data_IF_605999478574
#
_entry.id   IF_605999478574
#
_cell.length_a   1.000
_cell.length_b   1.000
_cell.length_c   1.000
_cell.angle_alpha   90.00
_cell.angle_beta   90.00
_cell.angle_gamma   90.00
#
_symmetry.space_group_name_H-M   'P 1'
#
loop_
_entity.id
_entity.type
_entity.pdbx_description
1 polymer ?
#
# COMPACT_ATOMS: atom_id res chain seq x y z
N UNK A 1 -10.54 -23.64 33.32
CA UNK A 1 -10.54 -22.44 33.03
C UNK A 1 -9.34 -21.77 32.48
N UNK A 2 -8.02 -22.32 32.39
CA UNK A 2 -7.22 -22.19 31.60
C UNK A 2 -7.38 -22.10 29.92
N UNK A 3 -8.01 -23.44 29.92
CA UNK A 3 -8.57 -23.97 27.91
C UNK A 3 -9.74 -22.75 27.58
N UNK A 4 -10.71 -22.31 28.43
CA UNK A 4 -11.26 -20.76 28.01
C UNK A 4 -10.80 -19.81 27.37
N UNK A 5 -10.28 -19.20 28.31
CA UNK A 5 -9.01 -17.93 28.10
C UNK A 5 -8.42 -18.18 26.85
N UNK A 6 -7.91 -19.28 26.72
CA UNK A 6 -7.23 -19.44 25.70
C UNK A 6 -7.63 -19.41 24.44
N UNK A 7 -8.60 -19.78 24.36
CA UNK A 7 -9.58 -20.09 23.34
C UNK A 7 -10.30 -18.66 22.93
N UNK A 8 -10.28 -17.93 23.29
CA UNK A 8 -10.76 -16.66 23.30
C UNK A 8 -9.81 -15.81 23.23
N UNK A 9 -8.47 -15.93 23.74
CA UNK A 9 -7.44 -15.06 23.16
C UNK A 9 -7.23 -15.66 21.70
N UNK A 10 -7.57 -16.85 21.13
CA UNK A 10 -6.68 -17.19 19.52
C UNK A 10 -7.88 -16.68 19.06
N UNK A 11 -8.65 -16.26 19.55
CA UNK A 11 -9.94 -16.22 18.31
C UNK A 11 -9.65 -14.38 18.41
N UNK A 12 -9.19 -13.66 19.28
CA UNK A 12 -8.91 -12.60 18.57
C UNK A 12 -7.87 -12.18 18.15
N UNK A 13 -6.95 -12.90 18.21
CA UNK A 13 -5.50 -12.88 16.97
C UNK A 13 -5.99 -13.33 16.15
N UNK A 14 -7.17 -14.47 15.65
CA UNK A 14 -7.62 -14.40 14.44
C UNK A 14 -8.74 -13.80 13.84
N UNK A 15 -9.48 -12.55 14.63
CA UNK A 15 -10.01 -11.56 14.12
C UNK A 15 -9.45 -10.57 13.96
N UNK A 16 -8.07 -9.74 14.20
CA UNK A 16 -6.83 -9.12 14.36
C UNK A 16 -6.54 -9.46 12.22
N UNK A 17 -6.11 -10.55 12.34
CA UNK A 17 -5.54 -11.11 11.49
C UNK A 17 -6.82 -10.80 9.72
N UNK A 18 -7.86 -11.13 10.01
CA UNK A 18 -8.84 -10.95 9.23
C UNK A 18 -9.68 -9.29 9.04
N UNK A 19 -9.39 -8.83 10.30
CA UNK A 19 -9.54 -7.46 9.95
C UNK A 19 -8.47 -6.32 9.13
N UNK A 20 -6.94 -7.11 9.55
CA UNK A 20 -5.88 -6.59 8.60
C UNK A 20 -5.90 -6.99 7.23
N UNK A 21 -6.48 -8.11 7.09
CA UNK A 21 -6.09 -8.55 5.54
C UNK A 21 -7.24 -8.40 4.98
N UNK A 22 -8.67 -7.64 5.39
CA UNK A 22 -9.85 -6.82 4.97
C UNK A 22 -9.60 -5.89 4.16
N UNK A 23 -8.65 -4.94 5.23
CA UNK A 23 -8.25 -3.54 5.15
C UNK A 23 -7.09 -3.45 4.24
N UNK A 24 -6.02 -4.47 3.68
CA UNK A 24 -5.18 -4.40 3.07
C UNK A 24 -5.80 -5.16 1.88
N UNK A 25 -6.97 -6.27 1.48
CA UNK A 25 -7.70 -5.99 0.47
C UNK A 25 -8.31 -4.93 -0.68
N UNK A 26 -8.98 -3.85 0.59
CA UNK A 26 -9.94 -2.84 0.51
C UNK A 26 -8.72 -1.50 0.06
N UNK A 27 -7.69 -1.39 0.43
CA UNK A 27 -6.42 -0.39 -0.30
C UNK A 27 -6.34 -1.27 -1.59
N UNK A 28 -5.90 -1.98 -1.48
CA UNK A 28 -5.65 -2.35 -3.35
C UNK A 28 -6.75 -2.31 -4.24
N UNK A 29 -8.06 -2.35 -3.79
CA UNK A 29 -8.93 -1.89 -4.61
C UNK A 29 -9.33 -0.50 -4.55
N UNK A 30 -8.69 0.06 -3.87
CA UNK A 30 -8.50 1.08 -3.96
C UNK A 30 -7.38 1.67 -5.03
N UNK A 31 -6.64 1.66 -5.05
CA UNK A 31 -5.17 1.37 -6.41
C UNK A 31 -5.40 1.21 -7.29
N UNK A 32 -6.37 0.30 -7.37
CA UNK A 32 -7.22 -0.96 -9.25
C UNK A 32 -8.31 0.34 -9.95
N UNK A 33 -8.99 1.05 -8.64
CA UNK A 33 -10.12 2.24 -8.84
C UNK A 33 -9.46 3.52 -9.52
N UNK A 34 -8.11 3.71 -8.73
CA UNK A 34 -7.76 5.26 -8.87
C UNK A 34 -7.25 4.99 -10.16
N UNK A 35 -5.94 3.61 -10.78
CA UNK A 35 -5.55 3.83 -11.74
C UNK A 35 -6.49 3.35 -13.13
N UNK A 36 -7.99 2.83 -12.71
CA UNK A 36 -8.85 2.82 -13.77
C UNK A 36 -9.47 4.17 -13.89
N UNK A 37 -9.62 4.86 -12.91
CA UNK A 37 -10.29 6.38 -13.22
C UNK A 37 -9.23 6.95 -14.09
N UNK A 38 -8.17 6.68 -13.64
CA UNK A 38 -6.76 7.61 -14.08
C UNK A 38 -6.91 7.49 -15.73
N UNK A 39 -6.79 5.94 -15.80
CA UNK A 39 -6.57 5.76 -17.64
C UNK A 39 -7.94 5.66 -18.40
N UNK A 40 -8.64 6.07 -17.87
CA UNK A 40 -10.51 6.37 -18.49
C UNK A 40 -11.27 7.70 -18.39
N UNK A 41 -10.36 8.28 -17.54
CA UNK A 41 -10.79 9.45 -17.20
C UNK A 41 -12.41 9.58 -16.37
N UNK A 42 -12.59 8.68 -15.80
CA UNK A 42 -13.92 8.67 -15.04
C UNK A 42 -13.59 8.93 -13.50
N UNK A 43 -14.43 10.76 -13.74
CA UNK A 43 -13.73 11.55 -12.20
C UNK A 43 -14.82 11.04 -11.76
N UNK A 44 -16.23 10.21 -11.79
CA UNK A 44 -17.28 9.59 -10.50
C UNK A 44 -16.79 8.09 -9.87
N UNK A 45 -15.86 7.58 -10.70
CA UNK A 45 -14.95 6.27 -10.07
C UNK A 45 -13.81 7.16 -9.08
N UNK A 46 -13.49 8.04 -9.46
CA UNK A 46 -11.95 8.92 -8.64
C UNK A 46 -12.83 9.59 -7.49
N UNK A 47 -14.09 10.18 -7.71
CA UNK A 47 -14.22 10.59 -6.47
C UNK A 47 -15.37 9.66 -5.20
N UNK A 48 -15.55 8.35 -5.86
CA UNK A 48 -15.50 7.41 -4.96
C UNK A 48 -14.40 6.59 -4.59
N UNK A 49 -13.39 6.97 -4.90
CA UNK A 49 -12.40 6.26 -4.08
C UNK A 49 -11.83 7.29 -3.14
N UNK A 50 -11.91 8.41 -3.29
CA UNK A 50 -11.51 9.56 -1.99
C UNK A 50 -12.74 9.07 -1.21
N UNK A 51 -13.64 9.33 -1.39
CA UNK A 51 -14.85 8.78 -0.36
C UNK A 51 -14.99 7.61 0.22
N UNK A 52 -14.10 6.67 0.27
CA UNK A 52 -13.69 5.12 0.88
C UNK A 52 -12.62 5.26 1.83
N UNK A 53 -11.92 6.73 1.93
CA UNK A 53 -10.65 6.66 2.33
C UNK A 53 -11.18 6.57 3.75
N UNK A 54 -11.91 7.09 4.24
CA UNK A 54 -12.02 7.31 5.70
C UNK A 54 -12.80 6.17 6.04
N UNK A 55 -13.31 4.80 5.36
CA UNK A 55 -13.53 3.77 5.80
C UNK A 55 -12.52 2.83 6.17
N UNK A 56 -11.06 2.97 5.44
CA UNK A 56 -9.72 2.31 6.00
C UNK A 56 -9.20 3.26 6.87
N UNK A 57 -9.39 4.30 7.43
CA UNK A 57 -8.68 5.31 8.35
C UNK A 57 -9.51 5.00 9.46
N UNK A 58 -10.84 4.67 9.40
CA UNK A 58 -11.71 3.74 10.88
C UNK A 58 -11.14 2.61 10.59
N UNK A 59 -10.73 1.57 9.85
CA UNK A 59 -10.57 0.20 10.13
C UNK A 59 -8.77 0.06 10.95
N UNK A 60 -8.44 1.65 9.94
CA UNK A 60 -6.70 1.06 11.08
C UNK A 60 -6.93 1.57 12.00
N UNK A 61 -7.47 2.79 12.67
CA UNK A 61 -7.86 3.07 14.25
C UNK A 61 -8.65 1.70 15.35
N UNK A 62 -9.44 1.12 14.42
CA UNK A 62 -10.28 -0.28 14.73
C UNK A 62 -9.31 -1.49 15.34
N UNK A 63 -8.41 -1.24 14.10
CA UNK A 63 -7.16 -2.54 14.74
C UNK A 63 -5.98 -2.19 15.14
N UNK A 64 -5.37 -0.73 15.37
CA UNK A 64 -4.75 0.10 16.19
C UNK A 64 -4.99 -0.59 17.91
N UNK A 65 -6.31 -0.06 18.04
CA UNK A 65 -7.22 -0.03 19.47
C UNK A 65 -7.03 -1.50 19.91
N UNK A 66 -6.75 -2.66 19.03
CA UNK A 66 -7.65 -3.80 18.97
C UNK A 66 -5.63 -4.04 19.59
N UNK A 67 -4.92 -4.11 18.89
CA UNK A 67 -3.38 -4.10 19.24
C UNK A 67 -2.92 -3.81 20.70
N UNK A 68 -3.15 -2.36 20.82
CA UNK A 68 -3.01 -1.71 22.57
C UNK A 68 -4.03 -3.03 23.40
N UNK A 69 -5.29 -3.04 22.99
CA UNK A 69 -5.77 -3.92 24.02
C UNK A 69 -4.94 -4.84 24.44
N UNK A 70 -5.13 -6.11 23.54
CA UNK A 70 -3.97 -6.83 23.58
C UNK A 70 -2.89 -7.06 23.97
N UNK A 71 -2.16 -6.01 23.56
CA UNK A 71 -0.89 -5.75 24.72
C UNK A 71 -0.97 -5.93 25.85
N UNK A 72 -2.36 -4.65 26.45
CA UNK A 72 -2.19 -4.11 27.86
C UNK A 72 -3.20 -5.72 28.66
N UNK A 73 -4.24 -6.19 28.08
CA UNK A 73 -4.81 -7.43 28.63
C UNK A 73 -4.20 -8.79 28.54
N UNK A 74 -3.21 -9.45 27.73
CA UNK A 74 -2.61 -10.35 27.55
C UNK A 74 -1.71 -10.42 27.54
N UNK A 75 -0.12 -9.37 27.53
CA UNK A 75 1.04 -9.52 27.92
C UNK A 75 1.55 -10.79 26.68
N UNK A 76 1.06 -10.54 25.64
CA UNK A 76 1.92 -11.63 24.68
C UNK A 76 3.01 -11.92 24.24
N UNK A 77 3.25 -13.10 24.42
CA UNK A 77 5.04 -13.55 24.14
C UNK A 77 5.53 -13.73 22.59
N UNK A 78 6.49 -14.13 23.18
CA UNK A 78 7.02 -15.10 22.08
C UNK A 78 6.53 -14.29 20.37
N UNK A 79 5.48 -15.77 19.25
CA UNK A 79 4.87 -15.64 18.29
C UNK A 79 3.71 -15.46 18.38
N UNK A 80 2.92 -14.81 19.95
CA UNK A 80 1.94 -13.73 19.62
C UNK A 80 2.17 -12.59 19.57
N UNK A 81 3.62 -12.40 20.22
CA UNK A 81 3.70 -10.45 20.26
C UNK A 81 4.57 -10.49 19.13
N UNK A 82 4.97 -11.34 18.27
CA UNK A 82 5.30 -10.43 16.99
C UNK A 82 4.11 -10.80 15.58
N UNK A 83 3.24 -11.29 16.05
CA UNK A 83 2.26 -11.18 15.37
C UNK A 83 1.05 -10.10 15.56
N UNK A 84 1.11 -9.74 16.85
CA UNK A 84 0.66 -8.15 17.28
C UNK A 84 1.17 -7.45 16.65
N UNK A 85 2.51 -7.49 16.80
CA UNK A 85 3.21 -6.48 16.27
C UNK A 85 3.75 -6.02 15.03
N UNK A 86 3.59 -7.33 13.92
CA UNK A 86 3.32 -7.37 13.20
C UNK A 86 2.19 -6.00 12.28
N UNK A 87 1.03 -6.76 12.97
CA UNK A 87 -0.47 -6.47 12.51
C UNK A 87 -0.03 -4.70 12.93
N UNK A 88 -0.15 -4.15 13.82
CA UNK A 88 0.30 -2.77 14.44
C UNK A 88 1.40 -1.80 13.45
N UNK A 89 2.27 -2.54 12.99
CA UNK A 89 3.06 -1.91 11.89
C UNK A 89 2.78 -2.05 10.15
N UNK A 90 1.91 -2.90 9.99
CA UNK A 90 1.78 -3.42 8.52
C UNK A 90 -0.02 -2.03 8.20
N UNK A 91 -0.54 -2.03 9.54
CA UNK A 91 -2.14 -1.34 9.45
C UNK A 91 -1.24 -0.12 8.87
N UNK A 92 -0.09 0.86 9.52
CA UNK A 92 -0.29 2.34 9.00
C UNK A 92 0.47 2.28 7.62
N UNK A 93 1.15 0.97 7.15
CA UNK A 93 1.65 1.02 5.56
C UNK A 93 0.65 0.65 4.56
N UNK A 94 -0.63 0.01 5.29
CA UNK A 94 -1.60 -0.25 4.46
C UNK A 94 -2.69 0.83 4.58
N UNK A 95 -2.53 2.14 5.27
CA UNK A 95 -3.26 3.01 5.43
C UNK A 95 -2.44 3.69 4.48
N UNK A 96 -1.26 4.28 4.39
CA UNK A 96 -0.40 5.09 3.32
C UNK A 96 -0.70 4.43 2.29
N UNK A 97 -1.04 3.17 1.69
CA UNK A 97 -1.60 2.89 0.37
C UNK A 97 -2.62 3.17 0.18
N UNK A 98 -3.44 3.23 1.08
CA UNK A 98 -4.97 3.65 0.61
C UNK A 98 -4.98 6.01 0.43
N UNK A 99 -4.18 6.07 1.27
CA UNK A 99 -3.88 7.68 1.16
C UNK A 99 -3.56 7.66 -0.26
N UNK A 100 -2.49 7.04 -0.98
CA UNK A 100 -1.40 7.35 -1.94
C UNK A 100 -2.37 6.74 -3.37
N UNK A 101 -3.71 6.13 -2.86
CA UNK A 101 -4.71 5.82 -4.20
C UNK A 101 -5.69 6.80 -3.97
N UNK A 102 -6.11 7.66 -3.23
CA UNK A 102 -6.55 8.83 -2.74
C UNK A 102 -6.23 9.89 -3.81
N UNK A 103 -4.91 10.08 -2.78
CA UNK A 103 -4.10 11.19 -3.81
C UNK A 103 -4.26 11.40 -5.37
N UNK A 104 -3.63 9.83 -6.35
CA UNK A 104 -4.14 9.82 -7.84
C UNK A 104 -5.27 10.33 -8.42
N UNK A 105 -6.66 9.65 -6.91
CA UNK A 105 -7.43 10.01 -7.83
C UNK A 105 -7.95 11.29 -7.53
N UNK A 106 -7.61 11.75 -6.55
CA UNK A 106 -7.35 13.51 -6.67
C UNK A 106 -7.00 13.99 -7.94
N UNK A 107 -5.84 13.73 -7.90
CA UNK A 107 -5.70 14.27 -9.23
C UNK A 107 -6.40 14.39 -10.72
N UNK A 108 -6.36 12.75 -10.66
CA UNK A 108 -7.86 12.92 -11.53
C UNK A 108 -8.62 13.52 -12.43
N UNK A 109 -8.97 14.41 -10.75
CA UNK A 109 -10.38 15.17 -11.40
C UNK A 109 -10.29 16.51 -11.81
N UNK A 110 -8.88 16.72 -11.64
CA UNK A 110 -8.57 17.86 -12.70
C UNK A 110 -6.94 18.06 -13.71
N UNK A 111 -7.23 16.56 -13.86
CA UNK A 111 -5.69 16.52 -14.91
C UNK A 111 -6.63 16.32 -15.98
N UNK A 112 -6.04 18.01 -16.91
CA UNK A 112 -6.68 17.51 -18.41
C UNK A 112 -6.13 16.78 -19.94
N UNK A 113 -6.78 15.89 -20.21
CA UNK A 113 -6.83 14.53 -20.68
C UNK A 113 -5.66 14.81 -21.97
N UNK A 114 -5.93 15.67 -22.52
CA UNK A 114 -4.94 16.26 -24.06
C UNK A 114 -3.98 16.52 -23.46
N UNK A 115 -3.82 17.37 -22.08
CA UNK A 115 -2.11 17.82 -21.99
C UNK A 115 -1.43 16.54 -20.71
N UNK A 116 -2.46 15.98 -20.65
CA UNK A 116 -1.28 14.55 -20.11
C UNK A 116 -0.90 13.64 -20.99
N UNK A 117 -2.15 13.39 -22.21
CA UNK A 117 -1.32 12.64 -23.52
C UNK A 117 -0.15 12.80 -24.31
N UNK A 118 -0.33 15.17 -23.76
CA UNK A 118 1.36 15.46 -24.66
C UNK A 118 2.32 15.00 -24.12
N UNK A 119 2.47 15.44 -22.45
CA UNK A 119 3.78 14.39 -21.94
C UNK A 119 4.42 13.19 -22.40
N UNK A 120 3.59 12.30 -22.73
CA UNK A 120 3.53 11.03 -23.33
C UNK A 120 4.25 10.23 -22.29
N UNK A 121 4.33 10.36 -21.00
CA UNK A 121 4.58 9.06 -19.80
C UNK A 121 3.39 8.12 -19.38
N UNK A 122 2.41 9.07 -19.92
CA UNK A 122 0.71 7.94 -19.66
C UNK A 122 1.20 6.22 -19.50
N UNK A 123 1.61 5.85 -20.73
CA UNK A 123 1.71 4.23 -20.82
C UNK A 123 2.95 3.76 -19.65
N UNK A 124 3.67 4.32 -19.24
CA UNK A 124 4.71 4.02 -18.51
C UNK A 124 3.96 4.22 -17.45
N UNK A 125 3.38 5.21 -16.41
CA UNK A 125 2.94 5.98 -15.27
C UNK A 125 1.63 4.16 -15.48
N UNK A 126 0.77 3.65 -16.07
CA UNK A 126 -0.16 2.73 -16.18
C UNK A 126 0.99 1.21 -15.97
N UNK A 127 2.01 0.84 -16.50
CA UNK A 127 2.64 0.01 -16.21
C UNK A 127 3.32 -0.08 -15.06
N UNK A 128 3.52 1.23 -14.66
CA UNK A 128 4.17 1.19 -13.07
C UNK A 128 3.53 0.71 -12.13
N UNK A 129 2.30 1.52 -12.16
CA UNK A 129 0.41 1.51 -11.69
C UNK A 129 -0.02 -0.38 -11.72
N UNK A 130 0.19 -0.97 -12.28
CA UNK A 130 0.06 -2.25 -12.96
C UNK A 130 0.99 -3.15 -11.83
N UNK A 131 2.27 -2.64 -12.06
CA UNK A 131 3.03 -3.23 -10.97
C UNK A 131 3.43 -2.93 -9.54
N UNK A 132 2.89 -1.88 -9.10
CA UNK A 132 2.84 -1.77 -7.71
C UNK A 132 1.26 -2.25 -7.16
N UNK A 133 0.33 -2.40 -8.23
CA UNK A 133 -0.66 -2.94 -7.23
C UNK A 133 -0.24 -4.54 -7.21
N UNK A 134 0.10 -4.90 -8.31
CA UNK A 134 0.94 -6.24 -8.19
C UNK A 134 1.73 -6.51 -6.73
N UNK A 135 2.72 -5.88 -6.36
CA UNK A 135 3.49 -5.88 -4.90
C UNK A 135 2.66 -5.99 -4.15
N UNK A 136 1.67 -4.62 -3.98
CA UNK A 136 0.79 -4.76 -2.73
C UNK A 136 -0.32 -6.27 -2.25
N UNK A 137 -1.01 -6.54 -3.46
CA UNK A 137 -1.86 -7.67 -3.76
C UNK A 137 -0.83 -8.73 -3.13
N UNK A 138 0.57 -9.20 -3.95
CA UNK A 138 1.19 -10.43 -3.34
C UNK A 138 1.58 -10.16 -1.93
N UNK A 139 2.14 -8.65 -1.50
CA UNK A 139 2.90 -8.52 0.11
C UNK A 139 1.68 -8.91 0.91
N UNK A 140 -0.14 -8.30 0.76
CA UNK A 140 -0.92 -8.95 1.75
C UNK A 140 -1.75 -10.35 1.45
N UNK A 141 -1.21 -11.07 0.11
CA UNK A 141 -1.18 -12.86 -0.01
C UNK A 141 -0.43 -13.16 0.98
N UNK A 142 0.99 -12.54 0.86
CA UNK A 142 2.05 -13.07 1.64
C UNK A 142 1.75 -13.27 3.09
N UNK A 143 1.08 -12.21 4.08
CA UNK A 143 1.15 -11.96 4.87
C UNK A 143 -0.24 -13.00 5.44
N UNK A 144 -1.47 -13.17 4.66
CA UNK A 144 -2.44 -14.11 5.16
C UNK A 144 -1.77 -15.47 5.39
N UNK A 145 -1.04 -15.80 4.42
CA UNK A 145 -0.51 -16.97 3.79
C UNK A 145 0.87 -17.23 4.74
N UNK A 146 1.41 -16.08 5.18
CA UNK A 146 2.71 -16.30 6.18
C UNK A 146 3.88 -16.65 5.19
N UNK A 147 3.66 -16.67 3.66
CA UNK A 147 4.63 -16.96 2.50
C UNK A 147 5.88 -16.51 2.75
N UNK A 148 6.58 -16.41 2.71
CA UNK A 148 8.62 -16.03 2.98
C UNK A 148 8.77 -15.90 0.96
N UNK A 149 8.19 -17.06 0.53
CA UNK A 149 8.30 -16.65 -0.82
C UNK A 149 8.23 -15.40 -1.63
N UNK A 150 6.63 -15.30 -1.26
CA UNK A 150 6.27 -14.14 -2.01
C UNK A 150 6.53 -12.94 -1.50
N UNK A 151 7.27 -12.70 -0.27
CA UNK A 151 7.47 -11.68 0.55
C UNK A 151 8.61 -11.08 -0.29
N UNK A 152 9.47 -12.60 -0.71
CA UNK A 152 10.86 -12.00 -0.91
C UNK A 152 10.65 -11.48 -2.23
N UNK A 153 9.89 -11.91 -3.28
CA UNK A 153 9.47 -11.92 -4.74
C UNK A 153 9.18 -10.39 -4.87
N UNK A 154 8.38 -10.06 -3.58
CA UNK A 154 7.70 -8.49 -3.71
C UNK A 154 9.15 -7.17 -3.48
N UNK A 155 9.95 -7.88 -2.35
CA UNK A 155 10.96 -7.09 -2.10
C UNK A 155 11.61 -7.16 -3.56
N UNK A 156 12.23 -7.97 -4.11
CA UNK A 156 12.66 -8.19 -5.34
C UNK A 156 12.44 -7.40 -6.64
N UNK A 157 11.24 -7.13 -6.59
CA UNK A 157 10.36 -5.99 -7.51
C UNK A 157 9.99 -5.10 -7.59
N UNK A 158 10.66 -4.42 -6.25
CA UNK A 158 10.99 -2.94 -6.03
C UNK A 158 11.98 -2.38 -7.12
N UNK A 159 13.11 -2.71 -7.31
CA UNK A 159 14.25 -2.48 -8.05
C UNK A 159 13.57 -2.05 -9.74
N UNK A 160 12.88 -2.82 -10.27
CA UNK A 160 11.65 -2.49 -11.48
C UNK A 160 10.88 -1.41 -11.06
N UNK A 161 10.25 -1.09 -9.97
CA UNK A 161 9.64 -0.06 -9.74
C UNK A 161 10.16 1.10 -9.79
N UNK A 162 11.35 1.17 -8.89
CA UNK A 162 12.43 2.24 -8.80
C UNK A 162 12.49 2.86 -10.46
N UNK A 163 13.32 1.67 -11.11
CA UNK A 163 13.72 1.77 -12.41
C UNK A 163 12.80 2.71 -13.27
N UNK A 164 11.64 2.29 -13.11
CA UNK A 164 10.58 2.92 -13.97
C UNK A 164 10.44 4.41 -13.40
N UNK A 165 10.18 4.47 -12.22
CA UNK A 165 10.24 6.02 -11.40
C UNK A 165 11.43 7.12 -11.74
N UNK A 166 12.85 6.44 -11.60
CA UNK A 166 13.69 7.48 -12.42
C UNK A 166 13.86 7.53 -13.67
N UNK A 167 13.13 6.50 -14.38
CA UNK A 167 13.23 6.60 -16.14
C UNK A 167 11.23 8.18 -16.62
N UNK A 168 10.50 7.69 -15.77
CA UNK A 168 9.57 8.70 -16.20
C UNK A 168 9.87 9.99 -15.46
N UNK A 169 10.25 9.85 -13.99
CA UNK A 169 10.91 11.26 -13.30
C UNK A 169 12.11 12.59 -14.46
N UNK A 170 12.97 11.68 -14.96
CA UNK A 170 13.83 12.40 -16.24
C UNK A 170 12.93 12.63 -17.67
N UNK A 171 11.62 12.06 -17.88
CA UNK A 171 11.12 12.54 -19.06
C UNK A 171 9.96 13.31 -18.89
N UNK A 172 9.37 13.12 -17.64
CA UNK A 172 8.66 15.03 -16.99
C UNK A 172 9.88 15.51 -17.20
N UNK A 173 11.07 15.81 -16.16
CA UNK A 173 11.61 16.90 -16.51
C UNK A 173 12.65 17.31 -17.79
N UNK A 174 12.40 16.81 -19.00
CA UNK A 174 13.01 17.05 -19.29
C UNK A 174 12.35 17.92 -20.91
N UNK A 175 10.27 17.27 -20.61
CA UNK A 175 9.39 17.89 -20.83
C UNK A 175 9.31 19.23 -20.52
N UNK A 176 9.27 19.59 -19.25
CA UNK A 176 9.29 20.61 -18.63
C UNK A 176 10.27 21.37 -19.05
N UNK A 177 11.34 21.01 -19.30
CA UNK A 177 12.46 22.32 -19.16
C UNK A 177 12.49 22.63 -21.31
N UNK A 178 11.61 21.51 -21.90
CA UNK A 178 11.14 22.27 -23.30
C UNK A 178 9.77 23.18 -23.52
N UNK A 179 8.53 22.78 -22.68
CA UNK A 179 7.55 23.15 -22.43
C UNK A 179 7.17 23.48 -21.45
N UNK A 180 7.21 24.58 -21.17
CA UNK A 180 7.65 25.20 -19.59
C UNK A 180 5.87 25.99 -19.09
N UNK A 181 4.99 26.04 -20.68
CA UNK A 181 3.72 26.71 -20.86
C UNK A 181 2.92 25.03 -19.94
N UNK A 182 3.58 24.45 -19.89
CA UNK A 182 2.51 22.97 -19.82
C UNK A 182 3.09 22.26 -18.21
N UNK A 183 3.84 22.83 -17.34
CA UNK A 183 4.18 22.65 -16.27
C UNK A 183 3.72 22.04 -15.32
N UNK A 184 2.25 22.56 -15.39
CA UNK A 184 1.12 22.08 -14.28
C UNK A 184 1.19 20.84 -14.69
N UNK A 185 0.40 20.32 -15.45
CA UNK A 185 0.17 18.89 -15.66
C UNK A 185 1.63 18.12 -15.84
N UNK A 186 2.29 18.10 -16.10
CA UNK A 186 3.69 17.87 -16.00
C UNK A 186 4.02 17.39 -14.60
N UNK A 187 3.63 18.20 -13.47
CA UNK A 187 3.98 18.12 -12.32
C UNK A 187 3.00 17.23 -11.67
N UNK A 188 1.67 17.43 -12.10
CA UNK A 188 0.52 16.39 -11.69
C UNK A 188 0.76 15.04 -12.11
N UNK A 189 1.35 14.70 -12.77
CA UNK A 189 1.80 13.32 -13.67
C UNK A 189 3.06 12.98 -13.06
N UNK A 190 4.08 14.24 -12.61
CA UNK A 190 5.28 13.71 -11.49
C UNK A 190 4.57 13.57 -10.18
N UNK A 191 3.37 13.84 -9.68
CA UNK A 191 3.07 13.64 -8.50
C UNK A 191 2.19 11.93 -8.21
N UNK A 192 1.82 11.68 -9.74
CA UNK A 192 1.69 10.58 -9.96
C UNK A 192 2.75 9.25 -9.61
N UNK A 193 3.74 9.96 -10.51
CA UNK A 193 5.13 8.73 -10.49
C UNK A 193 5.33 8.93 -9.04
N UNK A 194 5.23 10.11 -8.25
CA UNK A 194 5.92 9.94 -6.97
C UNK A 194 5.17 9.10 -5.95
N UNK A 195 3.89 8.92 -6.40
CA UNK A 195 2.40 8.14 -5.68
C UNK A 195 2.88 6.36 -5.50
N UNK A 196 3.15 6.28 -7.00
CA UNK A 196 3.19 4.51 -7.16
C UNK A 196 4.51 4.25 -6.93
N UNK A 197 5.57 4.97 -7.00
CA UNK A 197 6.90 4.50 -6.38
C UNK A 197 6.41 4.20 -4.62
N UNK A 198 5.85 5.04 -3.79
CA UNK A 198 5.47 4.70 -2.12
C UNK A 198 4.78 3.80 -2.41
N UNK A 199 3.80 3.42 -3.14
CA UNK A 199 2.74 2.15 -3.05
C UNK A 199 3.83 0.89 -3.28
N UNK A 200 4.63 1.05 -3.74
CA UNK A 200 6.32 -0.44 -3.97
C UNK A 200 7.14 -0.11 -2.84
N UNK A 201 7.03 1.11 -1.91
CA UNK A 201 7.89 0.85 -0.77
C UNK A 201 6.96 0.60 0.39
N UNK A 202 5.94 0.99 0.14
CA UNK A 202 5.07 0.56 1.40
C UNK A 202 4.68 -1.25 1.20
N UNK A 203 4.71 -1.73 0.05
CA UNK A 203 4.43 -3.02 -0.06
C UNK A 203 5.32 -3.91 0.06
N UNK A 204 6.72 -3.68 0.12
CA UNK A 204 7.83 -4.09 0.63
C UNK A 204 8.27 -3.49 2.33
N UNK A 205 7.85 -2.91 2.47
CA UNK A 205 7.63 -2.59 4.25
C UNK A 205 6.26 -3.74 4.77
N UNK A 206 5.57 -4.11 3.90
CA UNK A 206 4.76 -5.12 4.50
C UNK A 206 5.24 -6.67 4.20
N UNK A 207 6.07 -6.72 2.83
CA UNK A 207 6.59 -7.94 2.85
C UNK A 207 7.87 -7.98 3.90
N UNK A 208 8.52 -7.14 4.51
CA UNK A 208 9.66 -7.39 5.50
C UNK A 208 9.04 -7.48 6.93
N UNK A 209 7.88 -7.34 6.92
CA UNK A 209 6.73 -7.33 8.41
C UNK A 209 6.39 -9.07 8.19
N UNK A 210 6.17 -9.46 7.17
CA UNK A 210 5.99 -11.33 7.00
C UNK A 210 6.86 -11.83 7.35
N UNK A 211 8.35 -11.38 7.02
CA UNK A 211 9.67 -12.09 7.35
C UNK A 211 9.84 -12.52 8.44
N UNK A 212 9.79 -10.99 9.52
CA UNK A 212 9.45 -10.83 10.74
C UNK A 212 8.48 -11.91 11.91
N UNK A 213 7.51 -11.49 11.22
CA UNK A 213 6.37 -12.47 11.68
C UNK A 213 6.92 -13.96 11.89
N UNK A 214 7.73 -14.58 10.68
CA UNK A 214 7.98 -15.80 10.91
C UNK A 214 8.97 -16.27 11.54
N UNK A 215 10.05 -15.40 11.16
CA UNK A 215 11.56 -15.47 11.67
C UNK A 215 11.92 -14.72 13.10
N UNK A 216 11.50 -13.85 13.40
CA UNK A 216 11.55 -12.68 14.26
C UNK A 216 12.93 -11.40 13.43
N UNK A 217 13.44 -11.53 12.43
CA UNK A 217 14.11 -10.79 11.98
C UNK A 217 13.67 -9.47 10.83
N UNK A 218 13.74 -8.76 11.17
CA UNK A 218 13.35 -7.54 10.37
C UNK A 218 14.40 -6.41 9.72
N UNK A 219 14.74 -6.72 8.60
CA UNK A 219 15.80 -5.65 7.66
C UNK A 219 17.22 -6.25 8.36
N UNK A 220 17.29 -7.69 7.99
CA UNK A 220 18.65 -8.72 8.24
C UNK A 220 18.89 -7.82 9.89
N UNK A 221 18.07 -7.48 11.09
CA UNK A 221 18.04 -7.35 12.39
C UNK A 221 17.61 -8.19 13.18
N UNK A 222 17.63 -9.16 14.00
CA UNK A 222 16.71 -9.78 14.96
C UNK A 222 16.57 -8.94 15.93
N UNK A 223 14.82 -8.75 15.94
CA UNK A 223 14.06 -8.19 16.73
C UNK A 223 13.70 -8.99 18.31
N UNK A 224 13.25 -9.78 18.23
CA UNK A 224 12.83 -10.83 19.17
C UNK A 224 13.46 -12.44 18.84
#
# INVERSE_FOLDING_TARGET
MGTSVRKMYDAELLQLDTMLARMGYAAGGAIESAMTALRTGDTELARSVIARDSEIDSAEHEIEHRCLTLFLRQQPVAGDLRKVSTALKMVTDIERIADQASDIAEITLHLHPDGARTVGVLDDLYAMGDIALHMVKDAIAAYVQVDLSTAAQVIARDDDCDAMFSRISKEIAAYIAAHPGDAETALDLFMIDKYLERLGDHAVNIAEWVEFLKTGVHKSRKIV
#
